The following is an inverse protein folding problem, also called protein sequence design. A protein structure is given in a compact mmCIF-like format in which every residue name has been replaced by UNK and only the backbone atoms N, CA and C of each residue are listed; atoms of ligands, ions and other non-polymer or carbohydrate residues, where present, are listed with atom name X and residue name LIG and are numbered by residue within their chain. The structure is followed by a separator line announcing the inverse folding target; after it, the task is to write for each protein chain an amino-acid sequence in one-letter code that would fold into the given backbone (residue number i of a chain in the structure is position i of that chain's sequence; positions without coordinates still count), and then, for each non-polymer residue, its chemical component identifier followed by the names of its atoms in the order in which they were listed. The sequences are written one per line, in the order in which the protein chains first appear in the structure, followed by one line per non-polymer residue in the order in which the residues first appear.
data_IF_537789256676
#
_entry.id   IF_537789256676
#
_cell.length_a   1.000
_cell.length_b   1.000
_cell.length_c   1.000
_cell.angle_alpha   90.00
_cell.angle_beta   90.00
_cell.angle_gamma   90.00
#
_symmetry.space_group_name_H-M   'P 1'
#
loop_
_entity.id
_entity.type
_entity.pdbx_description
1 polymer ?
#
# COMPACT_ATOMS: atom_id res chain seq x y z
N UNK A 1 -13.69 9.28 -4.44
CA UNK A 1 -13.16 8.52 -5.55
C UNK A 1 -14.72 8.13 -6.64
N UNK A 2 -15.93 8.40 -5.94
CA UNK A 2 -17.14 8.32 -6.79
C UNK A 2 -17.36 8.94 -7.92
N UNK A 3 -17.03 10.52 -8.14
CA UNK A 3 -16.81 11.20 -8.83
C UNK A 3 -16.28 11.53 -10.26
N UNK A 4 -14.80 10.63 -10.06
CA UNK A 4 -13.81 10.25 -10.95
C UNK A 4 -14.46 8.65 -11.40
N UNK A 5 -14.76 8.09 -10.13
CA UNK A 5 -15.63 6.91 -11.22
C UNK A 5 -16.54 7.16 -12.18
N UNK A 6 -17.17 8.08 -11.79
CA UNK A 6 -18.45 7.99 -12.86
C UNK A 6 -17.96 8.93 -14.02
N UNK A 7 -16.24 8.98 -14.48
CA UNK A 7 -16.19 9.67 -15.27
C UNK A 7 -16.19 11.26 -15.58
N UNK A 8 -16.15 11.99 -14.51
CA UNK A 8 -16.41 13.34 -14.33
C UNK A 8 -14.74 13.50 -14.82
N UNK A 9 -14.81 15.00 -15.31
CA UNK A 9 -13.25 15.51 -15.47
C UNK A 9 -12.39 15.97 -14.62
N UNK A 10 -10.99 16.04 -14.26
CA UNK A 10 -10.45 16.44 -13.74
C UNK A 10 -10.27 17.67 -12.89
N UNK A 11 -10.86 18.80 -14.73
CA UNK A 11 -10.97 19.73 -14.72
C UNK A 11 -11.96 20.39 -13.96
N UNK A 12 -13.60 19.92 -13.44
CA UNK A 12 -14.56 20.23 -13.05
C UNK A 12 -14.85 19.73 -11.38
N UNK A 13 -14.58 18.82 -11.46
CA UNK A 13 -13.57 18.44 -9.78
C UNK A 13 -12.44 19.27 -8.77
N UNK A 14 -11.43 20.25 -9.71
CA UNK A 14 -10.61 20.67 -8.98
C UNK A 14 -11.74 22.21 -8.99
N UNK A 15 -12.15 22.32 -9.80
CA UNK A 15 -13.13 23.76 -10.34
C UNK A 15 -14.10 23.70 -8.75
N UNK A 16 -14.80 22.51 -8.37
CA UNK A 16 -15.39 22.27 -7.27
C UNK A 16 -14.74 22.33 -5.89
N UNK A 17 -14.01 21.62 -5.77
CA UNK A 17 -13.32 20.83 -4.64
C UNK A 17 -11.86 21.36 -4.34
N UNK A 18 -11.16 22.18 -5.17
CA UNK A 18 -9.60 23.02 -5.20
C UNK A 18 -8.51 22.57 -4.99
N UNK A 19 -9.24 21.01 -5.27
CA UNK A 19 -7.55 19.82 -5.08
C UNK A 19 -7.04 20.18 -6.02
N UNK A 20 -5.56 19.96 -5.71
CA UNK A 20 -4.81 20.48 -7.01
C UNK A 20 -4.89 19.16 -7.76
N UNK A 21 -4.67 19.55 -9.58
CA UNK A 21 -5.09 18.36 -10.36
C UNK A 21 -3.92 17.09 -10.34
N UNK A 22 -2.73 17.42 -9.41
CA UNK A 22 -1.47 16.82 -9.70
C UNK A 22 -2.17 15.02 -8.43
N UNK A 23 -2.93 15.95 -7.45
CA UNK A 23 -3.58 14.72 -6.48
C UNK A 23 -4.59 13.85 -6.98
N UNK A 24 -5.97 14.80 -8.10
CA UNK A 24 -7.01 14.20 -8.82
C UNK A 24 -6.20 13.36 -9.72
N UNK A 25 -4.99 13.02 -10.36
CA UNK A 25 -4.50 12.29 -11.54
C UNK A 25 -4.29 10.96 -10.86
N UNK A 26 -3.60 11.54 -9.49
CA UNK A 26 -3.12 10.13 -8.59
C UNK A 26 -4.24 9.49 -8.00
N UNK A 27 -5.15 9.96 -7.70
CA UNK A 27 -6.27 8.92 -7.49
C UNK A 27 -7.44 8.59 -9.32
N UNK A 28 -6.89 9.07 -9.96
CA UNK A 28 -7.60 8.16 -11.21
C UNK A 28 -6.62 7.19 -11.72
N UNK A 29 -5.55 7.64 -11.66
CA UNK A 29 -4.58 6.34 -12.14
C UNK A 29 -5.32 5.04 -11.07
N UNK A 30 -5.52 5.43 -9.22
CA UNK A 30 -5.90 4.18 -8.53
C UNK A 30 -6.89 3.57 -9.28
N UNK A 31 -7.62 4.62 -9.90
CA UNK A 31 -9.67 3.75 -10.64
C UNK A 31 -8.96 3.00 -11.54
N UNK A 32 -8.21 3.55 -12.48
CA UNK A 32 -7.91 2.88 -13.37
C UNK A 32 -6.93 0.82 -13.60
N UNK A 33 -6.44 1.60 -12.16
CA UNK A 33 -5.76 0.11 -11.93
C UNK A 33 -6.48 -0.86 -11.31
N UNK A 34 -8.18 0.02 -10.76
CA UNK A 34 -8.74 -1.42 -10.25
C UNK A 34 -9.46 -1.95 -11.25
N UNK A 35 -10.03 -0.86 -12.27
CA UNK A 35 -10.67 -1.33 -13.23
C UNK A 35 -9.54 -2.60 -14.40
N UNK A 36 -8.58 -2.35 -14.42
CA UNK A 36 -7.71 -3.22 -14.87
C UNK A 36 -7.49 -4.37 -14.12
N UNK A 37 -7.62 -4.50 -12.65
CA UNK A 37 -7.88 -5.74 -12.10
C UNK A 37 -9.12 -6.50 -12.08
N UNK A 38 -10.46 -5.75 -12.16
CA UNK A 38 -11.73 -6.28 -12.49
C UNK A 38 -11.23 -6.88 -13.99
N UNK A 39 -11.02 -6.29 -14.42
CA UNK A 39 -10.75 -7.17 -16.06
C UNK A 39 -10.04 -8.27 -16.39
N UNK A 40 -8.92 -8.56 -15.32
CA UNK A 40 -8.34 -9.79 -15.42
C UNK A 40 -8.53 -10.79 -14.55
N UNK A 41 -9.92 -10.66 -14.15
CA UNK A 41 -10.70 -11.86 -13.86
C UNK A 41 -10.32 -13.08 -13.24
N UNK A 42 -9.08 -13.13 -11.96
CA UNK A 42 -8.11 -13.77 -11.89
C UNK A 42 -7.08 -14.32 -12.16
N UNK A 43 -6.81 -14.20 -13.46
CA UNK A 43 -5.53 -14.05 -14.15
C UNK A 43 -4.45 -13.32 -13.41
N UNK A 44 -3.50 -13.23 -12.90
CA UNK A 44 -2.30 -12.16 -11.89
C UNK A 44 -1.26 -12.99 -12.46
N UNK A 45 -0.75 -12.05 -13.38
CA UNK A 45 0.81 -12.01 -13.55
C UNK A 45 1.52 -11.23 -12.77
N UNK A 46 2.84 -12.01 -12.33
CA UNK A 46 3.73 -11.67 -11.50
C UNK A 46 4.18 -9.69 -10.91
N UNK A 47 4.12 -9.46 -12.78
CA UNK A 47 4.50 -7.88 -12.61
C UNK A 47 3.15 -7.32 -12.04
N UNK A 48 1.83 -7.48 -12.71
CA UNK A 48 0.54 -6.97 -12.28
C UNK A 48 0.78 -6.69 -10.81
N UNK A 49 0.43 -8.21 -10.17
CA UNK A 49 0.30 -8.23 -8.93
C UNK A 49 1.65 -7.28 -7.56
N UNK A 50 3.00 -7.20 -8.80
CA UNK A 50 3.69 -6.14 -7.99
C UNK A 50 3.29 -5.43 -8.52
N UNK A 51 2.75 -4.44 -9.35
CA UNK A 51 2.51 -3.08 -9.99
C UNK A 51 1.33 -2.59 -8.61
N UNK A 52 0.82 -3.21 -8.84
CA UNK A 52 -0.26 -3.19 -7.28
C UNK A 52 -0.21 -3.48 -6.16
N UNK A 53 0.93 -4.39 -5.69
CA UNK A 53 1.32 -3.87 -4.70
C UNK A 53 2.26 -2.23 -4.50
N UNK A 54 3.24 -2.39 -5.21
CA UNK A 54 3.70 -0.92 -5.36
C UNK A 54 3.07 0.45 -5.16
N UNK A 55 1.74 0.26 -5.73
CA UNK A 55 1.07 1.60 -5.82
C UNK A 55 0.36 1.29 -4.72
N UNK A 56 0.53 0.41 -3.20
CA UNK A 56 -0.05 0.48 -1.96
C UNK A 56 -1.81 -0.22 -1.78
N UNK A 57 -1.86 -1.33 -3.18
CA UNK A 57 -3.19 -1.52 -2.70
C UNK A 57 -3.07 -3.23 -1.51
N UNK A 58 -4.17 -3.13 -0.79
CA UNK A 58 -4.14 -4.41 0.27
C UNK A 58 -4.23 -5.71 -0.51
N UNK A 59 -3.95 -6.61 -0.05
CA UNK A 59 -4.15 -8.23 -0.55
C UNK A 59 -5.90 -8.14 -0.54
N UNK A 60 -6.74 -7.91 0.52
CA UNK A 60 -8.09 -7.66 0.67
C UNK A 60 -8.96 -6.83 -0.66
N UNK A 61 -8.24 -6.16 -1.24
CA UNK A 61 -9.15 -5.30 -2.09
C UNK A 61 -8.30 -5.96 -2.97
N UNK A 62 -7.75 -6.27 -3.34
CA UNK A 62 -7.28 -7.26 -4.65
C UNK A 62 -7.69 -8.54 -4.92
N UNK A 63 -8.07 -9.26 -3.71
CA UNK A 63 -9.02 -10.51 -3.76
C UNK A 63 -10.58 -9.86 -4.23
N UNK A 64 -10.71 -9.36 -3.49
CA UNK A 64 -12.42 -8.58 -3.55
C UNK A 64 -12.58 -7.93 -5.07
N UNK A 65 -11.84 -7.59 -5.70
CA UNK A 65 -11.70 -7.17 -7.15
C UNK A 65 -11.60 -8.35 -8.06
N UNK A 66 -10.72 -9.04 -8.01
CA UNK A 66 -10.42 -9.92 -8.48
C UNK A 66 -11.39 -11.32 -8.27
N UNK A 67 -12.23 -11.11 -7.41
CA UNK A 67 -12.73 -12.02 -6.85
C UNK A 67 -12.25 -13.75 -6.52
N UNK A 68 -11.05 -13.32 -5.48
CA UNK A 68 -10.38 -14.53 -5.12
C UNK A 68 -10.46 -14.62 -3.66
N UNK A 69 -9.61 -15.25 -2.63
CA UNK A 69 -9.95 -15.30 -1.23
C UNK A 69 -8.41 -14.51 -0.90
N UNK A 70 -8.19 -13.83 0.38
CA UNK A 70 -7.06 -12.93 0.82
C UNK A 70 -6.08 -14.09 0.30
N UNK A 71 -6.47 -14.74 1.13
CA UNK A 71 -5.22 -16.26 1.19
C UNK A 71 -4.52 -16.91 -0.06
N UNK A 72 -5.35 -16.86 -0.89
CA UNK A 72 -5.02 -16.98 -1.92
C UNK A 72 -4.10 -16.09 -2.72
N UNK A 73 -4.14 -14.48 -2.50
CA UNK A 73 -3.34 -13.56 -3.09
C UNK A 73 -2.25 -13.78 -2.30
N UNK A 74 -2.54 -13.82 -1.19
CA UNK A 74 -0.89 -13.70 0.01
C UNK A 74 -0.24 -15.01 -0.89
N UNK A 75 -0.66 -16.23 -0.85
CA UNK A 75 0.22 -18.09 -1.68
C UNK A 75 0.81 -16.91 -2.33
N UNK A 76 0.02 -16.85 -3.55
CA UNK A 76 0.33 -16.10 -4.98
C UNK A 76 1.68 -15.15 -4.74
N UNK A 77 1.65 -14.64 -3.70
CA UNK A 77 2.76 -13.32 -3.41
C UNK A 77 3.87 -13.97 -2.94
N UNK A 78 4.00 -15.00 -2.34
CA UNK A 78 4.95 -15.73 -1.60
C UNK A 78 5.62 -16.22 -2.80
N UNK A 79 5.10 -16.98 -3.72
CA UNK A 79 5.62 -17.97 -4.60
C UNK A 79 5.99 -16.90 -5.63
N UNK A 80 5.29 -15.72 -5.81
CA UNK A 80 6.40 -14.85 -6.91
C UNK A 80 8.03 -14.14 -6.02
N UNK A 81 7.46 -14.51 -5.09
CA UNK A 81 8.60 -13.55 -4.11
C UNK A 81 8.29 -12.59 -3.72
N UNK A 82 7.01 -11.59 -4.15
CA UNK A 82 6.79 -10.51 -3.56
C UNK A 82 6.58 -10.06 -1.87
N UNK A 83 7.44 -9.85 -1.27
CA UNK A 83 7.54 -9.22 0.01
C UNK A 83 8.02 -7.67 0.02
N UNK A 84 7.30 -7.29 1.65
CA UNK A 84 7.88 -5.66 1.34
C UNK A 84 9.20 -5.78 2.21
N UNK A 85 9.46 -4.53 1.92
CA UNK A 85 11.54 -4.56 1.96
C UNK A 85 10.66 -3.47 3.45
N UNK A 86 11.51 -3.29 4.21
CA UNK A 86 11.94 -2.39 5.09
C UNK A 86 12.68 -1.37 4.94
N UNK A 87 13.21 0.03 4.90
CA UNK A 87 13.43 1.38 4.49
C UNK A 87 13.89 1.72 5.80
N UNK A 88 15.10 2.49 6.35
CA UNK A 88 14.93 3.21 7.17
C UNK A 88 14.99 4.88 7.03
N UNK A 89 14.25 5.50 7.45
CA UNK A 89 14.26 6.86 7.45
C UNK A 89 15.27 7.65 7.44
N UNK A 90 16.33 7.76 6.86
CA UNK A 90 17.83 8.47 7.04
C UNK A 90 16.78 10.25 6.37
N UNK A 91 17.21 11.32 7.40
CA UNK A 91 17.00 12.47 7.41
C UNK A 91 17.51 13.14 6.47
N UNK A 92 18.87 12.49 5.86
CA UNK A 92 19.99 13.27 4.70
C UNK A 92 19.98 12.20 3.61
N UNK A 93 19.03 11.37 3.07
CA UNK A 93 18.81 10.77 2.09
C UNK A 93 20.20 10.10 1.74
N UNK A 94 20.23 8.97 3.10
CA UNK A 94 21.18 7.68 3.10
C UNK A 94 22.78 8.49 2.76
N UNK A 95 23.07 9.74 3.19
CA UNK A 95 24.67 10.51 3.11
C UNK A 95 25.03 9.66 4.41
N UNK A 96 24.33 9.49 5.18
CA UNK A 96 25.34 9.42 7.27
C UNK A 96 24.16 7.93 8.01
N UNK A 97 24.30 7.41 8.45
CA UNK A 97 23.82 5.93 9.17
C UNK A 97 23.05 6.42 10.49
N UNK A 98 21.78 6.61 10.40
CA UNK A 98 20.90 7.40 11.26
C UNK A 98 20.95 6.15 12.53
N UNK A 99 21.16 6.83 13.34
CA UNK A 99 21.18 6.34 14.93
C UNK A 99 20.09 6.03 15.59
N UNK A 100 19.13 6.23 14.97
CA UNK A 100 17.33 5.80 14.96
C UNK A 100 17.13 4.70 14.48
N UNK A 101 16.50 3.97 14.62
CA UNK A 101 16.08 2.50 14.66
C UNK A 101 14.24 3.32 14.19
N UNK A 102 13.92 3.49 13.02
CA UNK A 102 12.75 3.93 12.53
C UNK A 102 12.57 3.66 10.94
N UNK A 103 11.64 2.32 11.13
CA UNK A 103 11.46 1.68 9.64
C UNK A 103 10.38 1.90 9.05
N UNK A 104 9.83 2.10 7.59
CA UNK A 104 8.40 1.92 6.95
C UNK A 104 8.80 0.70 6.36
N UNK A 105 7.30 -0.11 6.15
CA UNK A 105 7.50 -0.95 4.74
C UNK A 105 7.10 -0.68 3.70
N UNK A 106 7.69 -1.14 2.65
CA UNK A 106 7.65 -0.56 0.77
C UNK A 106 7.66 -1.74 0.22
N UNK A 107 6.90 -1.37 -0.69
CA UNK A 107 6.85 -2.78 -1.76
C UNK A 107 7.79 -2.33 -2.87
N UNK A 108 8.30 -1.00 -2.95
CA UNK A 108 9.29 -0.38 -3.96
C UNK A 108 10.69 -0.73 -3.62
N UNK A 109 11.50 -1.17 -4.64
CA UNK A 109 12.60 -1.18 -4.71
C UNK A 109 13.51 -2.54 -4.62
N UNK A 110 14.50 -2.71 -4.17
CA UNK A 110 15.47 -3.75 -4.21
C UNK A 110 15.47 -3.74 -1.80
N UNK A 111 14.97 -4.82 -1.75
CA UNK A 111 15.27 -5.55 -0.39
C UNK A 111 16.53 -4.77 -0.06
N UNK A 112 16.19 -3.96 1.39
CA UNK A 112 17.84 -3.21 2.15
C UNK A 112 17.76 -4.72 3.01
N UNK A 113 18.96 -5.15 3.07
CA UNK A 113 19.12 -6.59 4.16
C UNK A 113 19.64 -5.59 5.56
N UNK A 114 18.13 -5.32 5.61
CA UNK A 114 17.86 -4.93 7.11
C UNK A 114 18.55 -5.85 8.11
N UNK A 115 20.10 -6.37 8.85
CA UNK A 115 20.70 -7.31 9.19
C UNK A 115 20.03 -6.73 10.90
N UNK A 116 18.81 -7.15 11.20
CA UNK A 116 18.22 -6.99 12.47
C UNK A 116 18.86 -7.90 13.94
N UNK A 117 20.67 -7.38 13.89
CA UNK A 117 21.30 -8.16 15.20
C UNK A 117 20.22 -8.70 16.15
N UNK A 118 19.71 -9.48 16.46
CA UNK A 118 19.11 -10.29 17.35
C UNK A 118 19.21 -10.17 18.69
N UNK A 119 19.65 -8.65 19.52
CA UNK A 119 19.92 -8.97 20.93
C UNK A 119 18.82 -9.45 21.51
N UNK A 120 19.37 -10.98 22.23
CA UNK A 120 18.34 -11.64 23.04
C UNK A 120 17.51 -10.97 24.63
N UNK A 121 17.86 -9.85 24.40
CA UNK A 121 16.95 -9.11 25.91
C UNK A 121 16.17 -8.26 25.64
N UNK A 122 15.42 -7.75 24.31
CA UNK A 122 14.47 -7.08 24.67
C UNK A 122 13.26 -7.87 24.63
N UNK A 123 12.13 -7.94 25.66
CA UNK A 123 10.99 -8.41 26.22
C UNK A 123 10.27 -6.96 24.66
N UNK A 124 9.57 -8.76 23.50
CA UNK A 124 9.27 -8.21 22.60
C UNK A 124 7.45 -7.96 23.48
N UNK A 125 7.04 -6.74 24.26
CA UNK A 125 5.73 -6.93 24.51
C UNK A 125 5.56 -6.34 22.57
N UNK A 126 4.56 -6.69 21.72
CA UNK A 126 3.49 -6.67 20.70
C UNK A 126 2.70 -6.15 21.21
N UNK A 127 2.53 -4.13 21.07
CA UNK A 127 1.71 -4.23 21.47
C UNK A 127 0.71 -3.62 20.47
N UNK A 128 -0.32 -4.67 20.30
CA UNK A 128 -1.37 -3.77 18.92
C UNK A 128 -2.00 -3.21 20.00
N UNK A 129 -1.57 -1.69 19.46
CA UNK A 129 -2.57 -0.95 19.56
C UNK A 129 -4.00 -0.62 18.82
N UNK A 130 -4.96 -0.45 19.76
CA UNK A 130 -5.88 -0.62 19.64
C UNK A 130 -6.31 0.43 18.61
N UNK A 131 -6.19 0.77 17.76
CA UNK A 131 -6.97 2.09 16.89
C UNK A 131 -8.37 2.43 17.05
N UNK A 132 -8.56 2.79 18.39
CA UNK A 132 -10.05 3.85 18.43
C UNK A 132 -10.17 4.37 19.51
N UNK A 133 -9.50 5.56 18.61
CA UNK A 133 -10.11 6.65 19.03
C UNK A 133 -11.91 7.58 18.12
N UNK A 134 -12.49 6.56 18.12
CA UNK A 134 -13.60 6.99 17.85
C UNK A 134 -14.66 7.54 19.08
N UNK A 135 -14.63 8.49 18.87
CA UNK A 135 -15.83 9.57 19.74
C UNK A 135 -17.04 8.51 20.06
N UNK A 136 -16.99 8.90 21.17
CA UNK A 136 -18.55 7.58 21.10
C UNK A 136 -19.59 8.58 20.85
N UNK A 137 -20.70 7.51 20.51
CA UNK A 137 -21.57 7.48 20.12
C UNK A 137 -23.06 6.82 19.95
N UNK A 138 -23.47 6.03 20.91
CA UNK A 138 -25.05 5.55 21.17
C UNK A 138 -25.66 6.06 20.15
N UNK A 139 -26.95 5.45 19.54
CA UNK A 139 -27.44 4.48 19.56
C UNK A 139 -27.90 3.87 18.61
#
# INVERSE_FOLDING_TARGET
MELLSRQETVETIHQTTKIDRFFLHVFQNMITLEQELKDHKGTLSKDTLKKVKEKGFLDETIALLTGHTEESIRQLRQEYGIAASFKIVDTCAAEFDAKTNYFYSTYFGKKAMVNIRKNKAACTHHWLWSDSNRAGGRV
#
